data_IF_468117417798
#
_entry.id   IF_468117417798
#
_cell.length_a   1.000
_cell.length_b   1.000
_cell.length_c   1.000
_cell.angle_alpha   90.00
_cell.angle_beta   90.00
_cell.angle_gamma   90.00
#
_symmetry.space_group_name_H-M   'P 1'
#
loop_
_entity.id
_entity.type
_entity.pdbx_description
1 polymer ?
#
# COMPACT_ATOMS: atom_id res chain seq x y z
N UNK A 1 -43.58 -35.85 -29.03
CA UNK A 1 -44.71 -34.86 -27.83
C UNK A 1 -44.26 -35.16 -26.01
N UNK A 2 -44.00 -34.94 -25.42
CA UNK A 2 -44.80 -34.41 -23.88
C UNK A 2 -43.46 -34.03 -22.81
N UNK A 3 -43.14 -33.14 -23.53
CA UNK A 3 -42.40 -31.96 -22.13
C UNK A 3 -43.16 -31.33 -20.83
N UNK A 4 -42.74 -31.81 -19.75
CA UNK A 4 -43.67 -31.87 -18.66
C UNK A 4 -42.15 -31.41 -17.72
N UNK A 5 -42.18 -29.97 -17.30
CA UNK A 5 -42.08 -29.85 -15.96
C UNK A 5 -40.52 -29.74 -15.36
N UNK A 6 -40.14 -28.72 -14.85
CA UNK A 6 -39.65 -28.69 -13.50
C UNK A 6 -38.26 -28.89 -13.39
N UNK A 7 -37.24 -28.32 -13.41
CA UNK A 7 -35.95 -27.75 -12.57
C UNK A 7 -35.57 -26.48 -12.78
N UNK A 8 -35.50 -25.44 -12.30
CA UNK A 8 -34.91 -25.05 -11.25
C UNK A 8 -33.63 -23.47 -11.72
N UNK A 9 -34.14 -22.76 -11.87
CA UNK A 9 -33.06 -21.67 -11.51
C UNK A 9 -31.84 -21.88 -11.06
N UNK A 10 -30.93 -22.43 -11.55
CA UNK A 10 -29.88 -22.31 -10.85
C UNK A 10 -28.55 -21.52 -11.50
N UNK A 11 -28.22 -20.41 -11.40
CA UNK A 11 -26.92 -19.98 -11.65
C UNK A 11 -25.94 -20.16 -12.56
N UNK A 12 -25.45 -19.48 -13.35
CA UNK A 12 -23.95 -18.85 -13.62
C UNK A 12 -23.93 -17.37 -13.42
N UNK A 13 -24.28 -17.47 -12.37
CA UNK A 13 -22.77 -16.10 -11.73
C UNK A 13 -21.67 -16.95 -12.04
N UNK A 14 -20.37 -15.84 -12.53
CA UNK A 14 -19.27 -16.15 -12.83
C UNK A 14 -18.94 -16.42 -14.55
N UNK A 15 -19.29 -15.83 -15.23
CA UNK A 15 -18.59 -15.18 -16.72
C UNK A 15 -18.51 -13.91 -16.88
N UNK A 16 -17.63 -12.98 -16.30
CA UNK A 16 -16.86 -12.34 -16.71
C UNK A 16 -16.37 -11.77 -16.02
N UNK A 17 -15.03 -12.34 -16.25
CA UNK A 17 -13.15 -11.85 -16.54
C UNK A 17 -12.71 -13.01 -17.74
N UNK A 18 -12.67 -12.88 -19.02
CA UNK A 18 -11.88 -13.36 -19.69
C UNK A 18 -11.90 -12.22 -20.72
N UNK A 19 -10.54 -11.22 -20.41
CA UNK A 19 -9.88 -10.01 -21.32
C UNK A 19 -9.05 -10.04 -21.26
N UNK A 20 -7.54 -10.66 -22.00
CA UNK A 20 -6.45 -10.79 -22.06
C UNK A 20 -5.94 -8.76 -22.23
N UNK A 21 -5.24 -8.62 -21.12
CA UNK A 21 -4.94 -7.60 -20.76
C UNK A 21 -3.50 -6.96 -20.11
N UNK A 22 -2.59 -7.50 -20.30
CA UNK A 22 -0.93 -6.43 -19.83
C UNK A 22 -0.83 -7.20 -18.20
N UNK A 23 0.08 -8.06 -18.25
CA UNK A 23 0.94 -8.08 -17.27
C UNK A 23 1.68 -7.12 -16.61
N UNK A 24 1.28 -5.73 -16.38
CA UNK A 24 2.52 -4.95 -16.11
C UNK A 24 1.93 -5.26 -13.90
N UNK A 25 2.87 -6.34 -13.92
CA UNK A 25 2.89 -6.43 -12.50
C UNK A 25 4.12 -5.36 -12.12
N UNK A 26 3.70 -4.86 -11.25
CA UNK A 26 5.45 -3.65 -10.66
C UNK A 26 6.08 -4.34 -10.10
N UNK A 27 6.94 -5.00 -10.30
CA UNK A 27 8.12 -5.51 -10.30
C UNK A 27 8.43 -4.08 -9.49
N UNK A 28 8.43 -4.33 -7.71
CA UNK A 28 9.32 -4.00 -6.64
C UNK A 28 10.57 -3.99 -7.31
N UNK A 29 11.71 -3.08 -7.90
CA UNK A 29 12.30 -3.09 -7.67
C UNK A 29 12.97 -2.70 -6.23
N UNK A 30 13.42 -3.95 -5.93
CA UNK A 30 14.11 -3.34 -4.10
C UNK A 30 15.22 -2.93 -4.49
N UNK A 31 15.19 -1.40 -4.43
CA UNK A 31 16.36 -0.63 -4.66
C UNK A 31 17.20 -0.77 -3.48
N UNK A 32 18.16 -1.50 -3.42
CA UNK A 32 19.13 -1.77 -3.16
C UNK A 32 20.19 -1.04 -3.71
N UNK A 33 20.33 0.73 -3.69
CA UNK A 33 21.30 0.92 -3.75
C UNK A 33 21.60 2.08 -2.72
N UNK A 34 22.17 1.73 -1.62
CA UNK A 34 23.23 1.77 -0.34
C UNK A 34 23.82 1.00 1.03
N UNK A 35 24.72 -0.06 0.44
CA UNK A 35 25.44 -0.27 2.24
C UNK A 35 25.78 0.91 2.72
N UNK A 36 24.85 1.81 3.47
CA UNK A 36 25.27 2.99 4.37
C UNK A 36 25.02 1.80 5.49
N UNK A 37 25.64 1.62 6.64
CA UNK A 37 25.26 1.17 7.52
C UNK A 37 24.00 1.95 8.30
N UNK A 38 22.85 1.67 8.18
CA UNK A 38 21.43 2.56 8.84
C UNK A 38 21.58 1.88 10.13
N UNK A 39 22.00 3.18 10.99
CA UNK A 39 21.48 2.98 12.42
C UNK A 39 19.95 3.43 12.73
N UNK A 40 19.25 2.13 12.63
CA UNK A 40 18.14 2.26 13.36
C UNK A 40 17.56 2.47 14.37
N UNK A 41 18.50 2.48 15.75
CA UNK A 41 18.52 3.04 16.74
C UNK A 41 18.46 4.49 16.48
N UNK A 42 17.71 5.28 17.06
CA UNK A 42 17.83 7.03 17.18
C UNK A 42 18.51 7.10 18.71
N UNK A 43 17.37 6.74 19.50
CA UNK A 43 18.03 7.17 20.91
C UNK A 43 17.26 6.27 21.87
N UNK A 44 17.76 5.97 23.37
CA UNK A 44 17.22 4.93 24.09
C UNK A 44 17.55 6.15 25.44
N UNK A 45 16.03 6.09 26.09
CA UNK A 45 15.84 6.58 27.50
C UNK A 45 14.86 6.08 28.25
N UNK A 46 14.71 5.52 29.55
CA UNK A 46 14.45 4.91 30.74
C UNK A 46 13.93 3.08 29.90
N UNK A 47 12.62 3.19 29.97
CA UNK A 47 11.96 2.04 29.14
C UNK A 47 12.03 2.06 27.59
N UNK A 48 11.86 3.29 27.15
CA UNK A 48 11.57 3.53 26.06
C UNK A 48 12.86 3.30 24.74
N UNK A 49 12.61 2.57 23.73
CA UNK A 49 13.88 3.04 22.48
C UNK A 49 13.34 3.58 21.44
N UNK A 50 13.67 4.65 20.88
CA UNK A 50 13.40 5.65 19.98
C UNK A 50 14.45 5.00 18.22
N UNK A 51 13.38 4.20 17.55
CA UNK A 51 13.70 3.38 16.24
C UNK A 51 13.46 4.57 14.62
N UNK A 52 14.14 4.28 13.67
CA UNK A 52 14.07 5.00 12.63
C UNK A 52 13.51 4.37 11.30
N UNK A 53 12.77 4.11 10.46
CA UNK A 53 12.83 3.61 9.08
C UNK A 53 13.34 3.99 7.90
N UNK A 54 13.75 3.54 7.59
CA UNK A 54 13.75 3.93 5.64
C UNK A 54 12.71 3.91 4.55
N UNK A 55 12.00 4.64 3.87
CA UNK A 55 11.36 4.85 3.08
C UNK A 55 11.30 4.35 1.50
N UNK A 56 11.98 2.69 1.41
CA UNK A 56 12.31 2.38 0.16
C UNK A 56 10.72 2.80 -0.78
N UNK A 57 11.83 3.10 -2.01
CA UNK A 57 11.60 3.36 -3.13
C UNK A 57 10.47 4.90 -2.94
N UNK A 58 10.94 6.02 -2.56
CA UNK A 58 10.79 6.72 -2.09
C UNK A 58 10.84 7.92 -3.52
N UNK A 59 12.41 7.54 -4.19
CA UNK A 59 13.09 8.13 -5.24
C UNK A 59 12.65 7.69 -6.42
N UNK A 60 11.75 6.46 -6.61
CA UNK A 60 10.85 5.94 -7.42
C UNK A 60 9.56 6.53 -7.58
N UNK A 61 8.99 7.64 -7.17
CA UNK A 61 7.64 8.16 -7.07
C UNK A 61 7.82 9.30 -7.85
N UNK A 62 6.93 9.69 -8.79
CA UNK A 62 6.80 11.02 -9.26
C UNK A 62 6.57 12.36 -8.69
N UNK A 63 6.45 13.60 -9.34
CA UNK A 63 6.77 14.80 -7.91
C UNK A 63 5.01 14.65 -7.80
N UNK A 64 4.24 14.45 -8.21
CA UNK A 64 2.67 14.51 -7.83
C UNK A 64 2.15 13.50 -6.91
N UNK A 65 3.19 12.52 -6.65
CA UNK A 65 2.89 11.88 -6.20
C UNK A 65 3.44 11.94 -4.09
N UNK A 66 4.75 12.79 -4.67
CA UNK A 66 5.74 12.77 -3.11
C UNK A 66 5.10 14.13 -2.89
N UNK A 67 4.63 15.08 -3.93
CA UNK A 67 3.67 16.21 -2.95
C UNK A 67 2.16 15.54 -2.02
N UNK A 68 1.33 14.78 -2.92
CA UNK A 68 0.47 14.56 -2.51
C UNK A 68 1.14 13.81 -1.05
N UNK A 69 1.84 12.40 -1.12
CA UNK A 69 2.51 12.26 0.27
C UNK A 69 2.66 13.13 1.36
N UNK A 70 3.27 14.25 0.97
CA UNK A 70 3.81 15.43 1.73
C UNK A 70 2.70 16.13 2.36
N UNK A 71 1.06 16.64 1.39
CA UNK A 71 0.10 17.22 2.03
C UNK A 71 -0.31 16.46 2.96
N UNK A 72 -0.37 14.88 2.77
CA UNK A 72 -1.09 13.91 3.99
C UNK A 72 -0.45 13.84 4.66
N UNK A 73 1.13 13.75 5.48
CA UNK A 73 1.60 13.88 6.31
C UNK A 73 1.91 15.21 7.32
N UNK A 74 1.51 16.38 6.47
CA UNK A 74 1.23 17.61 7.02
C UNK A 74 -0.18 17.89 7.69
N UNK A 75 -1.24 17.30 7.29
CA UNK A 75 -2.65 16.96 7.59
C UNK A 75 -2.25 16.43 8.63
N UNK A 76 -1.61 15.14 8.86
CA UNK A 76 -1.30 13.81 10.09
C UNK A 76 -0.61 14.75 11.32
N UNK A 77 0.53 15.36 10.54
CA UNK A 77 1.19 15.98 11.74
C UNK A 77 0.12 17.74 12.56
N UNK A 78 -0.27 17.78 12.31
CA UNK A 78 -1.81 19.04 12.38
C UNK A 78 -2.31 18.61 13.52
N UNK A 79 -2.52 17.54 13.62
CA UNK A 79 -3.70 16.83 14.51
C UNK A 79 -2.90 16.28 16.08
N UNK A 80 -1.35 16.29 16.03
CA UNK A 80 -0.66 16.17 17.18
C UNK A 80 -1.44 17.13 18.23
N UNK A 81 -1.35 18.33 18.38
CA UNK A 81 -1.62 19.08 19.33
C UNK A 81 -3.01 18.44 20.62
N UNK A 82 -4.00 18.41 19.32
CA UNK A 82 -5.04 17.60 19.92
C UNK A 82 -5.24 16.41 20.69
N UNK A 83 -4.22 16.15 19.95
CA UNK A 83 -3.90 14.34 20.97
C UNK A 83 -3.49 14.33 22.43
N UNK A 84 -2.76 15.84 22.80
CA UNK A 84 -2.33 15.91 24.04
C UNK A 84 -2.78 16.82 24.77
N UNK A 85 -4.03 17.49 24.16
CA UNK A 85 -5.24 17.89 24.52
C UNK A 85 -6.57 17.72 25.59
#
# INVERSE_FOLDING_TARGET
MLRSNLALFALPLLIACGGNGGTDSPEVTADTTATEDFQWEADRFADVQVLRYRIPGWDQLSLQQKELAYYLTQAGLAGRDIMWD
#
